data_IF_737830420392
#
_entry.id   IF_737830420392
#
_cell.length_a   1.000
_cell.length_b   1.000
_cell.length_c   1.000
_cell.angle_alpha   90.00
_cell.angle_beta   90.00
_cell.angle_gamma   90.00
#
_symmetry.space_group_name_H-M   'P 1'
#
loop_
_entity.id
_entity.type
_entity.pdbx_description
1 polymer ?
#
# COMPACT_ATOMS: atom_id res chain seq x y z
N UNK A 1 2.76 4.90 14.97
CA UNK A 1 1.37 4.01 14.51
C UNK A 1 2.31 3.54 13.09
N UNK A 2 1.97 2.16 13.00
CA UNK A 2 2.88 2.13 11.24
C UNK A 2 1.91 1.43 10.85
N UNK A 3 0.62 1.57 10.46
CA UNK A 3 -0.79 1.49 9.93
C UNK A 3 -0.73 2.79 9.06
N UNK A 4 -1.13 2.53 7.88
CA UNK A 4 -1.23 3.61 6.54
C UNK A 4 -0.50 4.19 6.39
N UNK A 5 1.37 3.92 7.04
CA UNK A 5 2.42 4.48 6.54
C UNK A 5 2.78 3.57 4.46
N UNK A 6 3.16 4.90 3.87
CA UNK A 6 3.80 4.07 2.63
C UNK A 6 5.36 3.71 3.02
N UNK A 7 5.89 3.22 2.49
CA UNK A 7 7.05 2.53 2.66
C UNK A 7 7.35 1.79 1.60
N UNK A 8 8.87 1.85 1.67
CA UNK A 8 9.64 1.02 0.73
C UNK A 8 10.19 -0.20 1.03
N UNK A 9 10.10 -1.69 0.23
CA UNK A 9 10.16 -2.69 0.73
C UNK A 9 10.53 -3.21 -0.58
N UNK A 10 11.32 -5.00 -0.21
CA UNK A 10 11.38 -5.89 -1.14
C UNK A 10 10.15 -6.64 -1.58
N UNK A 11 9.21 -5.88 -2.35
CA UNK A 11 8.06 -6.77 -2.53
C UNK A 11 8.23 -7.58 -4.06
N UNK A 12 7.63 -8.98 -3.76
CA UNK A 12 8.12 -9.90 -4.76
C UNK A 12 7.34 -9.45 -5.97
N UNK A 13 7.67 -10.42 -7.20
CA UNK A 13 6.82 -10.42 -8.42
C UNK A 13 5.73 -11.72 -8.15
N UNK A 14 4.50 -11.36 -9.46
CA UNK A 14 3.32 -12.27 -8.67
C UNK A 14 3.73 -13.88 -9.09
N UNK A 15 4.47 -14.43 -9.65
CA UNK A 15 5.46 -15.88 -10.00
C UNK A 15 6.73 -16.02 -8.89
N UNK A 16 6.68 -14.79 -7.72
CA UNK A 16 7.38 -15.15 -6.53
C UNK A 16 8.83 -15.51 -7.14
N UNK A 17 9.64 -15.20 -8.42
CA UNK A 17 10.57 -15.62 -8.96
C UNK A 17 11.96 -14.16 -8.27
N UNK A 18 11.31 -13.33 -8.18
CA UNK A 18 12.52 -12.20 -7.46
C UNK A 18 11.71 -11.23 -6.75
N UNK A 19 12.61 -10.33 -6.00
CA UNK A 19 11.66 -8.89 -5.46
C UNK A 19 12.28 -7.93 -5.90
N UNK A 20 11.53 -6.76 -5.99
CA UNK A 20 12.07 -5.62 -6.45
C UNK A 20 11.67 -4.71 -5.12
N UNK A 21 12.63 -3.28 -4.67
CA UNK A 21 12.20 -2.53 -3.84
C UNK A 21 11.06 -1.66 -4.56
N UNK A 22 10.03 -1.52 -4.13
CA UNK A 22 8.99 -0.82 -4.49
C UNK A 22 7.84 -0.18 -3.54
N UNK A 23 7.32 0.81 -3.36
CA UNK A 23 6.85 1.48 -2.82
C UNK A 23 5.35 0.56 -2.21
N UNK A 24 4.63 1.01 -1.00
CA UNK A 24 3.79 -0.13 -0.53
C UNK A 24 3.10 0.34 1.01
N UNK A 25 1.97 0.12 0.93
CA UNK A 25 1.26 0.90 2.00
C UNK A 25 1.47 -0.14 3.14
N UNK A 26 1.34 0.33 4.43
CA UNK A 26 1.54 -0.52 5.38
C UNK A 26 -0.12 -0.83 6.19
N UNK A 27 -0.78 -2.00 5.88
CA UNK A 27 -2.69 -2.28 6.66
C UNK A 27 -2.83 -2.66 7.70
N UNK A 28 -1.19 -2.71 8.60
CA UNK A 28 -1.67 -3.05 9.66
C UNK A 28 -0.49 -2.08 10.54
N UNK A 29 -0.82 -2.08 12.23
CA UNK A 29 0.51 -2.12 13.05
C UNK A 29 0.78 -3.48 12.64
N UNK A 30 2.12 -3.32 13.25
CA UNK A 30 3.41 -4.65 13.65
C UNK A 30 2.19 -5.58 14.83
N UNK A 31 2.29 -7.04 14.23
CA UNK A 31 1.29 -8.04 15.02
C UNK A 31 2.35 -8.77 15.54
N UNK A 32 2.18 -9.26 16.50
CA UNK A 32 3.26 -10.41 17.01
C UNK A 32 4.40 -10.18 17.84
N UNK A 33 4.81 -11.25 18.29
CA UNK A 33 6.26 -10.76 19.12
C UNK A 33 7.36 -10.73 17.43
N UNK A 34 7.12 -11.14 16.43
CA UNK A 34 8.13 -11.12 15.07
C UNK A 34 7.58 -9.67 14.46
N UNK A 35 6.43 -8.96 15.13
CA UNK A 35 6.45 -7.54 14.27
C UNK A 35 6.16 -7.74 12.78
N UNK A 36 5.19 -8.59 12.62
CA UNK A 36 4.53 -8.54 11.47
C UNK A 36 3.68 -7.65 10.83
N UNK A 37 3.73 -7.16 9.39
CA UNK A 37 3.04 -6.19 9.05
C UNK A 37 2.71 -6.65 7.68
N UNK A 38 1.65 -6.55 7.51
CA UNK A 38 0.06 -7.09 6.32
C UNK A 38 0.64 -5.47 5.18
N UNK A 39 1.19 -5.67 3.93
CA UNK A 39 1.05 -4.32 2.86
C UNK A 39 0.54 -4.92 1.97
N UNK A 40 0.17 -3.38 1.07
CA UNK A 40 -0.35 -3.61 -0.07
C UNK A 40 0.50 -2.95 -0.70
N UNK A 41 0.37 -3.70 -2.14
CA UNK A 41 1.61 -3.18 -3.48
C UNK A 41 0.86 -1.50 -4.05
N UNK A 42 1.99 -1.16 -4.18
CA UNK A 42 1.96 0.38 -5.14
C UNK A 42 2.64 0.23 -6.21
N UNK A 43 1.90 0.48 -7.37
CA UNK A 43 2.47 0.77 -9.12
C UNK A 43 2.31 2.03 -9.49
N UNK A 44 3.86 2.70 -10.47
CA UNK A 44 3.58 3.63 -10.97
C UNK A 44 2.59 3.56 -12.48
N UNK A 45 2.24 2.21 -12.49
CA UNK A 45 1.36 2.08 -13.97
C UNK A 45 -0.22 2.26 -13.38
N UNK A 46 -0.66 3.18 -13.77
CA UNK A 46 -1.98 3.75 -13.98
C UNK A 46 -2.93 2.87 -14.69
N UNK A 47 -4.06 2.11 -14.89
CA UNK A 47 -4.77 1.27 -15.42
C UNK A 47 -6.16 2.46 -15.89
N UNK A 48 -6.12 2.38 -17.27
CA UNK A 48 -7.59 3.05 -17.63
C UNK A 48 -8.40 3.06 -17.40
N UNK A 49 -8.61 1.81 -16.56
CA UNK A 49 -9.94 0.97 -15.70
C UNK A 49 -9.44 0.41 -14.43
N UNK A 50 -9.25 1.22 -13.47
CA UNK A 50 -9.01 0.72 -12.10
C UNK A 50 -10.03 -0.51 -12.06
N UNK A 51 -9.54 -1.29 -10.54
CA UNK A 51 -10.57 -2.42 -10.39
C UNK A 51 -11.71 -2.21 -9.07
N UNK A 52 -12.07 -2.38 -8.41
CA UNK A 52 -12.70 -1.94 -7.28
C UNK A 52 -11.57 -2.28 -5.58
N UNK A 53 -10.69 -2.64 -6.35
CA UNK A 53 -9.51 -2.55 -5.27
C UNK A 53 -8.17 -2.29 -5.40
N UNK A 54 -8.62 -1.13 -6.63
CA UNK A 54 -7.57 -0.24 -6.88
C UNK A 54 -7.74 1.36 -6.70
N UNK A 55 -6.82 2.03 -5.49
CA UNK A 55 -6.80 3.03 -5.43
C UNK A 55 -6.14 4.17 -6.06
N UNK A 56 -6.46 5.29 -6.77
CA UNK A 56 -5.84 5.93 -7.60
C UNK A 56 -5.10 6.95 -6.61
N UNK A 57 -4.06 7.24 -6.67
CA UNK A 57 -3.12 8.21 -5.56
C UNK A 57 -2.56 9.00 -7.07
N UNK A 58 -3.94 10.21 -7.25
CA UNK A 58 -3.21 11.61 -8.26
C UNK A 58 -2.17 12.47 -7.88
N UNK A 59 -1.18 12.57 -8.09
CA UNK A 59 -0.45 13.98 -7.86
C UNK A 59 -0.87 15.31 -8.11
N UNK A 60 -1.95 15.56 -8.83
CA UNK A 60 -2.76 16.45 -8.71
C UNK A 60 -3.54 16.76 -7.35
N UNK A 61 -3.81 15.81 -6.79
CA UNK A 61 -4.91 15.83 -5.03
C UNK A 61 -3.80 16.77 -4.41
N UNK A 62 -4.60 17.40 -3.48
CA UNK A 62 -3.77 18.07 -2.69
C UNK A 62 -3.10 17.06 -1.73
N UNK A 63 -4.02 16.32 -1.30
CA UNK A 63 -3.34 15.41 -0.28
C UNK A 63 -1.96 14.20 -0.53
N UNK A 64 -2.12 14.04 -2.17
CA UNK A 64 -0.93 13.63 -3.12
C UNK A 64 0.22 13.64 -1.78
N UNK A 65 0.76 15.00 -1.65
CA UNK A 65 2.05 15.08 -1.18
C UNK A 65 2.31 14.50 0.72
N UNK A 66 1.28 13.80 1.52
CA UNK A 66 1.31 13.23 2.62
C UNK A 66 2.00 11.92 1.80
N UNK A 67 1.75 11.45 1.03
CA UNK A 67 2.59 10.04 0.64
C UNK A 67 3.45 9.82 0.48
N UNK A 68 4.42 10.84 0.30
CA UNK A 68 5.43 11.04 0.05
C UNK A 68 5.90 9.98 -1.76
N UNK A 69 4.75 9.86 -2.20
CA UNK A 69 5.24 9.58 -3.82
C UNK A 69 5.51 10.80 -4.57
N UNK A 70 6.42 10.79 -5.88
CA UNK A 70 7.00 11.47 -6.85
C UNK A 70 6.01 11.70 -7.84
N UNK A 71 5.33 10.52 -8.37
CA UNK A 71 4.28 10.14 -9.10
C UNK A 71 2.85 9.92 -9.17
N UNK A 72 1.94 10.24 -9.67
CA UNK A 72 0.63 9.76 -10.08
C UNK A 72 1.10 7.71 -10.24
N UNK A 73 0.17 7.59 -8.51
CA UNK A 73 0.58 5.67 -8.80
C UNK A 73 -0.83 5.35 -8.32
N UNK A 74 -1.11 3.68 -8.29
CA UNK A 74 -2.02 3.03 -7.94
C UNK A 74 -1.72 2.31 -7.11
N UNK A 75 -2.62 2.37 -6.30
CA UNK A 75 -2.64 0.90 -4.56
C UNK A 75 -3.34 -0.20 -4.90
N UNK A 76 -2.92 -1.15 -5.00
CA UNK A 76 -3.51 -2.24 -5.27
C UNK A 76 -3.67 -3.25 -4.29
N UNK A 77 -5.18 -3.23 -3.51
CA UNK A 77 -5.40 -3.71 -2.63
C UNK A 77 -5.76 -5.23 -2.28
N UNK A 78 -5.92 -5.99 -3.88
CA UNK A 78 -5.57 -7.17 -3.69
C UNK A 78 -4.28 -7.84 -3.63
N UNK A 79 -3.73 -6.94 -3.77
CA UNK A 79 -1.89 -7.72 -4.27
C UNK A 79 -1.61 -6.89 -2.34
N UNK A 80 -1.67 -8.27 -1.86
CA UNK A 80 -0.65 -8.18 -0.51
C UNK A 80 0.28 -8.94 -0.35
N UNK A 81 1.12 -8.58 0.87
CA UNK A 81 2.29 -9.43 1.64
C UNK A 81 2.21 -9.00 2.86
N UNK A 82 2.48 -10.36 3.53
CA UNK A 82 3.11 -10.09 4.74
C UNK A 82 4.63 -9.95 4.68
N UNK A 83 4.76 -9.09 5.77
CA UNK A 83 6.64 -9.06 6.33
C UNK A 83 6.85 -8.64 7.45
N UNK A 84 8.20 -9.42 7.62
CA UNK A 84 8.67 -8.35 9.16
C UNK A 84 8.86 -7.10 9.04
N UNK A 85 9.21 -6.19 9.83
CA UNK A 85 9.32 -4.77 9.83
C UNK A 85 10.60 -4.25 10.05
N UNK A 86 11.36 -5.32 9.65
CA UNK A 86 12.88 -5.35 9.30
C UNK A 86 13.31 -5.20 8.27
N UNK A 87 12.35 -5.72 6.60
CA UNK A 87 12.39 -5.43 5.61
C UNK A 87 12.18 -4.29 4.91
N UNK A 88 11.31 -3.18 5.76
CA UNK A 88 10.95 -1.59 5.55
C UNK A 88 12.59 -0.94 5.12
N UNK A 89 12.71 -1.00 4.31
CA UNK A 89 13.80 0.00 3.69
C UNK A 89 13.77 1.36 4.09
N UNK A 90 12.94 2.30 3.77
CA UNK A 90 12.67 3.59 4.41
C UNK A 90 10.93 3.88 4.30
N UNK A 91 10.63 4.60 5.16
CA UNK A 91 9.23 5.32 5.20
C UNK A 91 9.15 6.68 4.11
N UNK A 92 8.32 6.58 3.24
CA UNK A 92 8.31 8.00 2.63
C UNK A 92 7.03 8.98 2.94
N UNK A 93 6.27 8.27 3.47
CA UNK A 93 5.16 8.88 3.92
C UNK A 93 3.89 8.56 4.56
N UNK A 94 2.70 8.62 4.61
CA UNK A 94 1.34 8.39 5.00
C UNK A 94 0.25 8.66 4.12
N UNK A 95 -0.39 8.15 4.10
CA UNK A 95 -1.77 7.68 3.73
C UNK A 95 -3.05 9.60 3.69
N UNK A 96 -3.32 10.09 3.44
CA UNK A 96 -4.50 11.24 4.77
C UNK A 96 -5.73 10.11 4.68
N UNK A 97 -6.39 11.12 5.42
CA UNK A 97 -7.47 10.57 6.30
C UNK A 97 -8.49 10.13 5.38
N UNK A 98 -8.64 10.93 4.25
CA UNK A 98 -9.82 10.16 3.27
C UNK A 98 -9.19 9.03 2.73
N UNK A 99 -8.29 8.82 2.44
CA UNK A 99 -7.21 7.62 1.66
C UNK A 99 -7.53 7.02 2.32
N UNK A 100 -7.49 7.00 3.55
CA UNK A 100 -7.66 5.76 4.66
C UNK A 100 -8.88 5.20 5.19
N UNK A 101 -10.00 6.09 4.74
CA UNK A 101 -11.19 5.76 4.99
C UNK A 101 -12.03 5.18 3.43
N UNK A 102 -10.89 5.39 2.35
CA UNK A 102 -11.12 4.93 1.17
C UNK A 102 -10.22 3.42 0.75
N UNK A 103 -9.57 3.32 1.60
CA UNK A 103 -9.00 2.12 1.72
C UNK A 103 -9.70 1.11 2.43
N UNK A 104 -10.38 1.11 3.64
CA UNK A 104 -10.80 0.71 4.59
C UNK A 104 -12.23 -0.20 3.73
N UNK A 105 -13.26 0.67 3.25
CA UNK A 105 -14.22 0.56 2.51
C UNK A 105 -13.50 -0.27 1.68
N UNK A 106 -12.46 -0.11 0.50
CA UNK A 106 -12.10 -1.34 -0.48
C UNK A 106 -11.84 -2.70 0.29
N UNK A 107 -11.19 -2.46 1.25
CA UNK A 107 -10.96 -3.87 2.11
C UNK A 107 -12.27 -4.24 2.34
N UNK A 108 -12.92 -3.56 3.23
CA UNK A 108 -14.27 -4.34 3.30
C UNK A 108 -15.08 -5.15 2.01
N UNK A 109 -15.08 -4.53 0.90
CA UNK A 109 -15.61 -4.98 -0.06
C UNK A 109 -14.72 -6.23 -1.00
N UNK A 110 -13.76 -6.19 -0.68
CA UNK A 110 -12.28 -7.13 -1.31
C UNK A 110 -12.31 -8.23 -0.54
N UNK A 111 -12.46 -8.14 0.75
CA UNK A 111 -12.89 -9.28 1.31
C UNK A 111 -14.07 -10.05 1.96
N UNK A 112 -15.45 -9.51 1.23
CA UNK A 112 -16.56 -9.54 1.66
C UNK A 112 -17.01 -9.24 3.46
N UNK A 113 -16.22 -8.50 4.27
CA UNK A 113 -16.56 -8.29 5.44
C UNK A 113 -17.52 -6.98 5.34
N UNK A 114 -18.41 -7.21 6.13
CA UNK A 114 -19.98 -6.33 6.97
C UNK A 114 -19.54 -5.46 7.22
#
# INVERSE_FOLDING_TARGET
>A
MTKYKVVLVPFPFDDLSNSKVRPAVCLTNPIGPHRHVILAFITSRISTQPLASDLVLDSSDPDFTFTGLRISSTLQLHRLMTANTTLIRRELGQLSPRMQLEVNQRLQELFDLQ
#
